data_IF_070426051220
#
_entry.id   IF_070426051220
#
_cell.length_a   1.000
_cell.length_b   1.000
_cell.length_c   1.000
_cell.angle_alpha   90.00
_cell.angle_beta   90.00
_cell.angle_gamma   90.00
#
_symmetry.space_group_name_H-M   'P 1'
#
loop_
_entity.id
_entity.type
_entity.pdbx_description
1 polymer ?
#
# COMPACT_ATOMS: atom_id res chain seq x y z
N UNK A 1 -1.29 11.38 14.01
CA UNK A 1 0.03 10.92 15.32
C UNK A 1 0.89 10.17 14.85
N UNK A 2 2.14 11.02 14.70
CA UNK A 2 3.50 10.34 14.20
C UNK A 2 3.83 9.56 15.19
N UNK A 3 3.84 8.18 14.85
CA UNK A 3 4.15 7.02 15.36
C UNK A 3 5.81 6.90 15.32
N UNK A 4 6.86 7.49 15.77
CA UNK A 4 8.39 7.46 15.70
C UNK A 4 8.69 5.85 15.62
N UNK A 5 10.05 6.01 15.09
CA UNK A 5 10.45 4.24 14.71
C UNK A 5 9.77 3.13 15.88
N UNK A 6 9.63 2.04 15.72
CA UNK A 6 9.34 1.15 17.01
C UNK A 6 11.24 0.88 17.52
N UNK A 7 10.84 1.13 18.82
CA UNK A 7 12.44 0.70 19.46
C UNK A 7 12.66 -0.37 19.43
N UNK A 8 14.46 -0.70 19.02
CA UNK A 8 14.64 -2.36 18.55
C UNK A 8 14.43 -3.30 20.02
N UNK A 9 14.02 -2.98 21.32
CA UNK A 9 13.80 -3.31 22.31
C UNK A 9 11.77 -3.86 22.05
N UNK A 10 11.66 -3.34 21.69
CA UNK A 10 10.49 -3.45 21.47
C UNK A 10 9.83 -4.76 20.13
N UNK A 11 10.73 -4.57 19.03
CA UNK A 11 10.52 -5.65 18.20
C UNK A 11 11.39 -6.38 18.52
N UNK A 12 12.05 -6.51 19.53
CA UNK A 12 12.94 -8.00 20.26
C UNK A 12 12.14 -8.82 21.16
N UNK A 13 11.30 -7.77 22.16
CA UNK A 13 10.40 -8.19 22.94
C UNK A 13 9.10 -9.15 22.30
N UNK A 14 8.56 -8.33 20.70
CA UNK A 14 7.64 -9.00 19.58
C UNK A 14 8.46 -10.37 19.23
N UNK A 15 9.31 -10.49 19.14
CA UNK A 15 10.06 -11.34 18.17
C UNK A 15 10.05 -12.99 19.46
N UNK A 16 10.50 -12.76 20.80
CA UNK A 16 10.46 -13.39 21.26
C UNK A 16 8.77 -14.04 22.01
N UNK A 17 7.72 -13.18 21.70
CA UNK A 17 6.89 -13.90 22.23
C UNK A 17 6.10 -14.42 20.47
N UNK A 18 6.40 -13.94 19.49
CA UNK A 18 5.67 -14.80 18.32
C UNK A 18 6.13 -16.28 18.29
N UNK A 19 6.93 -16.56 18.85
CA UNK A 19 7.70 -17.92 18.52
C UNK A 19 8.00 -18.09 17.13
N UNK A 20 7.88 -17.70 16.20
CA UNK A 20 8.31 -17.09 15.07
C UNK A 20 9.52 -16.35 14.77
N UNK A 21 10.45 -16.60 13.84
CA UNK A 21 11.43 -15.68 13.62
C UNK A 21 10.85 -14.74 12.28
N UNK A 22 10.47 -13.11 12.66
CA UNK A 22 10.21 -12.35 11.91
C UNK A 22 10.93 -11.36 11.66
N UNK A 23 11.32 -11.33 9.71
CA UNK A 23 11.69 -9.78 9.37
C UNK A 23 11.13 -9.24 8.76
N UNK A 24 11.64 -8.08 9.69
CA UNK A 24 10.69 -6.60 9.02
C UNK A 24 11.75 -6.27 8.12
N UNK A 25 10.98 -5.74 6.91
CA UNK A 25 11.32 -5.31 5.67
C UNK A 25 10.60 -3.96 5.58
N UNK A 26 11.53 -2.77 6.19
CA UNK A 26 10.47 -0.82 6.03
C UNK A 26 11.31 -0.52 4.56
N UNK A 27 10.82 -0.08 3.56
CA UNK A 27 11.08 0.79 2.57
C UNK A 27 11.40 1.87 2.97
N UNK A 28 12.55 2.42 2.44
CA UNK A 28 12.43 4.04 2.64
C UNK A 28 12.16 4.91 1.26
N UNK A 29 10.78 5.36 1.33
CA UNK A 29 10.44 6.75 0.62
C UNK A 29 11.43 7.17 -0.45
N UNK A 30 11.67 7.47 -1.34
CA UNK A 30 12.03 8.00 -2.57
C UNK A 30 12.05 9.37 -2.09
N UNK A 31 13.05 10.33 -2.08
CA UNK A 31 13.01 12.01 -1.63
C UNK A 31 11.46 12.38 -2.80
N UNK A 32 11.30 13.73 -2.30
CA UNK A 32 10.91 14.54 -3.84
C UNK A 32 11.69 14.59 -4.69
N UNK A 33 11.08 14.61 -5.43
CA UNK A 33 12.23 14.91 -6.96
C UNK A 33 12.27 16.35 -7.04
N UNK A 34 12.96 17.12 -8.33
CA UNK A 34 13.56 17.75 -8.36
C UNK A 34 12.06 18.93 -9.17
N UNK A 35 11.51 17.83 -10.01
CA UNK A 35 10.16 18.46 -10.84
C UNK A 35 8.99 18.31 -9.50
N UNK A 36 9.37 18.50 -8.30
CA UNK A 36 8.13 18.90 -7.25
C UNK A 36 7.11 17.42 -7.00
N UNK A 37 7.21 16.26 -7.86
CA UNK A 37 6.60 14.98 -7.28
C UNK A 37 7.38 14.32 -5.92
N UNK A 38 5.93 13.74 -5.45
CA UNK A 38 5.77 13.26 -3.93
C UNK A 38 5.62 12.04 -4.19
N UNK A 39 5.52 10.95 -3.71
CA UNK A 39 5.88 9.98 -3.45
C UNK A 39 4.93 9.05 -1.97
N UNK A 40 3.86 8.21 -2.49
CA UNK A 40 4.03 7.06 -1.31
C UNK A 40 3.11 5.86 -1.90
N UNK A 41 4.22 5.07 -0.96
CA UNK A 41 4.40 3.72 -1.24
C UNK A 41 4.64 3.07 -2.55
N UNK A 42 3.98 2.99 -3.14
CA UNK A 42 4.47 3.06 -5.11
C UNK A 42 3.74 3.89 -6.00
N UNK A 43 3.13 4.66 -5.91
CA UNK A 43 2.60 5.94 -6.40
C UNK A 43 3.03 7.26 -6.09
N UNK A 44 3.97 8.10 -7.50
CA UNK A 44 4.18 9.25 -7.57
C UNK A 44 2.79 10.11 -7.86
N UNK A 45 3.12 11.61 -7.26
CA UNK A 45 1.70 12.45 -7.33
C UNK A 45 2.71 13.66 -7.21
N UNK A 46 2.07 14.94 -7.90
CA UNK A 46 2.12 16.23 -7.21
C UNK A 46 1.64 16.56 -6.39
N UNK A 47 1.87 17.94 -6.01
CA UNK A 47 0.92 18.21 -4.01
C UNK A 47 -0.16 18.99 -4.72
N UNK A 48 -0.45 19.08 -6.01
CA UNK A 48 -1.51 19.46 -6.76
C UNK A 48 -2.64 18.09 -6.25
N UNK A 49 -2.35 16.78 -6.90
CA UNK A 49 -3.15 15.94 -7.05
C UNK A 49 -3.69 15.24 -5.77
N UNK A 50 -3.23 15.46 -4.55
CA UNK A 50 -3.30 14.57 -3.56
C UNK A 50 -3.28 16.11 -2.24
N UNK A 51 -4.43 17.10 -2.55
CA UNK A 51 -4.39 17.85 -1.00
C UNK A 51 -5.49 17.56 -0.86
N UNK A 52 -5.28 17.78 1.00
CA UNK A 52 -5.73 18.09 2.16
C UNK A 52 -6.98 16.75 2.57
N UNK A 53 -5.72 15.19 2.57
CA UNK A 53 -6.07 14.12 2.76
C UNK A 53 -7.09 13.27 2.29
N UNK A 54 -7.45 13.03 0.86
CA UNK A 54 -9.01 12.69 0.65
C UNK A 54 -9.07 11.44 0.44
N UNK A 55 -8.54 10.81 1.28
CA UNK A 55 -9.01 9.00 1.59
C UNK A 55 -8.55 8.51 0.11
N UNK A 56 -8.50 9.36 -1.09
CA UNK A 56 -7.88 8.15 -2.18
C UNK A 56 -6.79 8.85 -2.57
N UNK A 57 -5.81 8.36 -3.80
CA UNK A 57 -4.57 8.55 -4.20
C UNK A 57 -4.95 8.65 -5.55
N UNK A 58 -4.34 9.81 -6.16
CA UNK A 58 -4.38 10.33 -7.75
C UNK A 58 -2.98 10.59 -7.84
N UNK A 59 -2.57 10.10 -8.69
CA UNK A 59 -1.16 9.97 -9.05
C UNK A 59 -0.94 9.12 -10.11
N UNK A 60 0.19 8.29 -10.36
CA UNK A 60 1.12 7.51 -11.23
C UNK A 60 1.47 6.18 -10.37
N UNK A 61 1.15 5.37 -10.95
CA UNK A 61 2.42 3.82 -10.48
C UNK A 61 3.63 4.13 -10.63
N UNK A 62 5.18 3.81 -9.46
CA UNK A 62 6.30 4.18 -10.01
C UNK A 62 6.78 2.47 -9.45
N UNK A 63 6.56 2.31 -11.16
CA UNK A 63 6.77 0.65 -11.06
C UNK A 63 8.41 0.46 -11.05
N UNK A 64 9.40 1.29 -11.24
CA UNK A 64 10.99 1.01 -10.69
C UNK A 64 10.98 1.21 -9.16
N UNK A 65 10.18 1.46 -8.48
CA UNK A 65 10.21 1.30 -7.18
C UNK A 65 9.47 0.25 -6.96
N UNK A 66 8.36 0.14 -8.06
CA UNK A 66 7.52 -1.64 -7.29
C UNK A 66 9.08 -2.47 -7.21
N UNK A 67 9.19 -2.79 -8.71
CA UNK A 67 10.07 -3.48 -8.48
C UNK A 67 11.74 -4.05 -8.19
N UNK A 68 11.74 -2.39 -7.33
CA UNK A 68 12.85 -2.80 -6.28
C UNK A 68 12.75 -3.15 -5.42
N UNK A 69 11.86 -2.75 -5.10
CA UNK A 69 11.39 -3.08 -3.60
C UNK A 69 11.16 -4.43 -3.67
N UNK A 70 10.15 -5.16 -4.61
CA UNK A 70 9.94 -6.71 -4.71
C UNK A 70 11.19 -7.47 -4.80
N UNK A 71 12.32 -6.58 -5.41
CA UNK A 71 13.60 -7.78 -5.51
C UNK A 71 13.89 -7.76 -4.05
N UNK A 72 14.17 -6.57 -3.10
CA UNK A 72 14.66 -6.50 -2.01
C UNK A 72 13.82 -7.60 -1.62
N UNK A 73 12.07 -7.62 -1.46
CA UNK A 73 12.04 -9.18 -0.97
C UNK A 73 12.06 -10.16 -1.30
N UNK A 74 11.91 -10.15 -2.24
CA UNK A 74 12.33 -11.60 -2.94
C UNK A 74 13.88 -12.09 -2.39
N UNK A 75 14.98 -11.44 -2.26
CA UNK A 75 15.84 -11.17 -1.80
C UNK A 75 16.92 -11.51 0.17
N UNK A 76 15.84 -10.82 0.70
CA UNK A 76 15.03 -11.09 1.84
C UNK A 76 14.69 -12.47 2.27
N UNK A 77 13.97 -12.94 1.65
CA UNK A 77 13.44 -14.06 1.79
C UNK A 77 14.36 -15.31 0.96
N UNK A 78 14.81 -15.53 0.43
CA UNK A 78 15.74 -16.26 0.12
C UNK A 78 16.87 -16.59 1.26
N UNK A 79 17.30 -14.95 1.37
CA UNK A 79 18.47 -15.42 2.36
C UNK A 79 18.17 -15.54 3.48
N UNK A 80 17.01 -14.89 4.09
CA UNK A 80 16.20 -15.37 5.88
C UNK A 80 15.55 -17.35 5.61
N UNK A 81 15.93 -17.60 4.30
CA UNK A 81 14.60 -19.17 4.28
C UNK A 81 13.54 -18.75 4.37
N UNK A 82 13.00 -17.76 4.36
CA UNK A 82 11.56 -17.50 4.83
C UNK A 82 10.62 -18.10 4.67
N UNK A 83 10.05 -19.31 5.18
CA UNK A 83 8.68 -20.19 5.19
C UNK A 83 7.28 -19.35 4.33
N UNK A 84 6.94 -17.71 4.17
CA UNK A 84 5.91 -17.03 3.78
C UNK A 84 6.62 -15.64 3.95
N UNK A 85 6.17 -14.96 2.95
CA UNK A 85 6.29 -13.27 2.85
C UNK A 85 4.94 -12.43 2.44
N UNK A 86 4.84 -12.05 3.56
CA UNK A 86 3.43 -10.95 4.22
C UNK A 86 3.73 -9.67 3.50
N UNK A 87 2.93 -9.27 2.99
CA UNK A 87 2.44 -7.11 2.91
C UNK A 87 1.18 -7.70 3.62
N UNK A 88 1.65 -6.83 4.45
CA UNK A 88 0.84 -6.00 5.54
C UNK A 88 0.46 -4.31 5.78
N UNK A 89 -0.35 -3.27 5.91
CA UNK A 89 -0.68 -2.09 6.29
C UNK A 89 -2.01 -1.80 6.74
N UNK A 90 -1.66 -0.71 7.51
CA UNK A 90 -3.39 0.20 7.79
C UNK A 90 -3.29 1.30 7.08
N UNK A 91 -4.36 1.95 6.42
CA UNK A 91 -4.56 3.35 5.84
C UNK A 91 -3.57 3.11 4.56
N UNK A 92 -2.97 4.36 4.56
CA UNK A 92 -1.93 4.16 3.35
C UNK A 92 -0.79 3.00 3.29
N UNK A 93 -0.48 2.50 4.24
CA UNK A 93 -0.24 0.65 4.16
C UNK A 93 -0.62 -0.09 3.63
N UNK A 94 -2.09 0.28 3.62
CA UNK A 94 -3.08 -1.01 3.17
C UNK A 94 -2.79 -0.53 2.11
N UNK A 95 -3.08 0.54 1.02
CA UNK A 95 -2.62 0.79 -0.19
C UNK A 95 -1.37 0.18 -0.56
N UNK A 96 -0.40 0.48 -0.08
CA UNK A 96 1.07 -0.25 -0.63
C UNK A 96 0.47 -1.99 -0.38
N UNK A 97 0.13 -2.32 0.48
CA UNK A 97 0.36 -3.66 0.18
C UNK A 97 -1.13 -4.04 -0.54
N UNK A 98 -2.06 -3.51 -1.25
CA UNK A 98 -2.59 -4.01 -2.15
C UNK A 98 -1.76 -3.72 -3.82
N UNK A 99 -0.77 -2.52 -3.85
CA UNK A 99 -0.04 -2.21 -4.33
C UNK A 99 1.18 -3.46 -4.84
N UNK A 100 1.64 -4.04 -4.00
CA UNK A 100 3.05 -4.60 -3.77
C UNK A 100 2.14 -6.30 -4.21
N UNK A 101 1.13 -6.41 -3.85
CA UNK A 101 0.50 -7.81 -4.35
C UNK A 101 -0.15 -7.59 -5.70
N UNK A 102 -0.46 -6.69 -6.68
CA UNK A 102 -1.44 -6.50 -7.69
C UNK A 102 0.44 -6.44 -8.54
N UNK A 103 1.04 -5.68 -8.15
CA UNK A 103 2.38 -6.11 -8.61
C UNK A 103 3.38 -7.02 -9.41
N UNK A 104 3.56 -7.67 -8.23
CA UNK A 104 4.31 -8.61 -8.52
C UNK A 104 3.56 -9.72 -7.43
N UNK A 105 2.18 -10.28 -7.73
CA UNK A 105 1.78 -11.75 -6.92
C UNK A 105 2.52 -12.49 -6.39
N UNK A 106 3.15 -13.46 -7.59
CA UNK A 106 4.00 -14.55 -7.11
C UNK A 106 5.24 -13.92 -5.81
N UNK A 107 5.32 -13.17 -5.40
CA UNK A 107 6.45 -12.48 -4.57
C UNK A 107 5.75 -12.54 -3.24
N UNK A 108 4.01 -12.79 -3.04
CA UNK A 108 3.85 -12.58 -2.04
C UNK A 108 2.96 -14.14 -1.76
N UNK A 109 3.16 -14.67 -0.46
CA UNK A 109 1.88 -15.20 -0.23
C UNK A 109 0.90 -15.28 0.21
N UNK A 110 0.47 -13.95 1.47
CA UNK A 110 -0.43 -13.07 1.68
C UNK A 110 -0.43 -11.76 1.75
N UNK A 111 -1.59 -11.13 1.53
CA UNK A 111 -1.78 -9.69 1.29
C UNK A 111 -2.55 -8.80 2.48
N UNK A 112 -2.39 -8.52 3.15
CA UNK A 112 -3.66 -7.60 4.58
C UNK A 112 -3.64 -6.15 3.56
N UNK A 113 -4.33 -6.13 4.16
CA UNK A 113 -4.96 -4.20 3.47
C UNK A 113 -6.06 -3.69 4.61
N UNK A 114 -5.64 -2.80 5.50
CA UNK A 114 -6.69 -2.60 6.91
C UNK A 114 -6.86 -1.28 6.68
N UNK A 115 -8.19 -0.95 6.40
CA UNK A 115 -8.60 0.78 5.57
C UNK A 115 -7.71 1.22 4.70
N UNK A 116 -7.25 0.23 3.88
CA UNK A 116 -6.27 0.43 2.69
C UNK A 116 -7.10 1.40 1.52
N UNK A 117 -6.30 2.35 1.25
CA UNK A 117 -7.16 3.08 -0.16
C UNK A 117 -6.77 2.52 -1.74
N UNK A 118 -7.90 2.81 -2.72
CA UNK A 118 -7.65 2.66 -3.76
C UNK A 118 -6.82 3.97 -4.44
N UNK A 119 -6.57 3.34 -5.32
CA UNK A 119 -6.25 4.66 -6.59
C UNK A 119 -7.58 5.10 -7.17
N UNK A 120 -7.82 6.47 -6.96
CA UNK A 120 -8.79 7.38 -7.36
C UNK A 120 -10.00 6.90 -5.99
N UNK A 121 -11.23 7.09 -6.60
CA UNK A 121 -12.78 6.83 -5.78
C UNK A 121 -13.97 7.31 -6.77
N UNK A 122 -15.06 6.22 -5.97
CA UNK A 122 -16.19 6.40 -6.36
C UNK A 122 -17.05 7.14 -5.24
N UNK A 123 -16.58 7.88 -5.08
CA UNK A 123 -17.18 8.98 -3.69
C UNK A 123 -17.77 10.26 -4.61
N UNK A 124 -18.57 10.89 -4.21
CA UNK A 124 -18.83 12.33 -4.58
C UNK A 124 -18.16 13.23 -4.50
N UNK A 125 -17.65 14.28 -5.91
CA UNK A 125 -16.72 15.40 -5.12
C UNK A 125 -16.76 16.16 -4.02
N UNK A 126 -18.04 16.30 -3.82
CA UNK A 126 -18.50 17.00 -2.13
C UNK A 126 -17.51 16.35 -1.04
N UNK A 127 -17.90 15.39 -1.20
CA UNK A 127 -17.58 14.41 -0.09
C UNK A 127 -16.23 14.30 0.30
N UNK A 128 -15.65 13.64 -1.02
CA UNK A 128 -13.93 13.47 -1.59
C UNK A 128 -13.15 14.40 -1.62
N UNK A 129 -13.71 15.36 -2.30
CA UNK A 129 -13.10 16.61 -2.77
C UNK A 129 -12.07 16.32 -4.51
N UNK A 130 -12.59 14.64 -5.00
CA UNK A 130 -12.12 14.42 -6.23
C UNK A 130 -13.19 14.81 -7.30
N UNK A 131 -12.22 15.40 -8.11
CA UNK A 131 -12.77 15.57 -9.68
C UNK A 131 -13.52 14.50 -10.22
N UNK A 132 -15.08 14.38 -9.98
CA UNK A 132 -15.81 12.96 -11.04
C UNK A 132 -16.00 14.13 -12.37
N UNK A 133 -15.63 13.01 -13.52
CA UNK A 133 -15.51 11.45 -13.30
C UNK A 133 -14.37 11.18 -13.50
N UNK A 134 -13.27 11.64 -12.98
CA UNK A 134 -11.82 11.51 -13.25
C UNK A 134 -11.68 10.45 -12.53
N UNK A 135 -11.91 11.00 -11.18
CA UNK A 135 -11.64 10.28 -9.50
C UNK A 135 -12.06 8.65 -10.40
N UNK A 136 -13.77 8.87 -10.36
CA UNK A 136 -14.10 6.87 -11.35
C UNK A 136 -13.22 6.25 -11.91
N UNK A 137 -12.46 7.24 -13.37
CA UNK A 137 -11.78 6.44 -14.00
C UNK A 137 -10.72 5.80 -13.54
N UNK A 138 -9.82 6.52 -12.77
CA UNK A 138 -9.07 6.59 -12.44
C UNK A 138 -9.37 4.84 -11.59
N UNK A 139 -9.99 5.14 -10.49
CA UNK A 139 -10.73 3.44 -10.01
C UNK A 139 -10.62 2.64 -10.88
N UNK A 140 -11.86 3.09 -11.19
CA UNK A 140 -11.87 1.70 -12.02
C UNK A 140 -10.72 0.90 -13.06
N UNK A 141 -9.90 1.59 -13.75
CA UNK A 141 -8.61 1.41 -14.07
C UNK A 141 -7.83 0.67 -13.03
N UNK A 142 -7.70 1.07 -11.72
CA UNK A 142 -6.87 0.55 -10.66
C UNK A 142 -7.58 -0.85 -10.31
N UNK A 143 -8.76 -0.50 -10.47
CA UNK A 143 -9.34 -1.90 -10.30
C UNK A 143 -9.25 -3.48 -11.45
N UNK A 144 -9.31 -2.41 -12.17
CA UNK A 144 -9.33 -4.24 -13.38
C UNK A 144 -8.12 -4.46 -14.03
N UNK A 145 -7.14 -3.03 -14.14
CA UNK A 145 -5.32 -3.13 -14.83
C UNK A 145 -4.70 -3.59 -13.80
N UNK A 146 -5.30 -3.46 -12.59
CA UNK A 146 -3.87 -3.81 -11.24
C UNK A 146 -4.70 -4.65 -10.31
N UNK A 147 -5.68 -4.35 -9.20
CA UNK A 147 -6.07 -5.19 -8.38
C UNK A 147 -6.58 -6.60 -8.93
N UNK A 148 -6.89 -7.00 -10.37
CA UNK A 148 -7.13 -7.92 -10.85
C UNK A 148 -6.01 -9.12 -10.64
N UNK A 149 -4.72 -8.46 -10.58
CA UNK A 149 -3.52 -9.63 -10.60
C UNK A 149 -3.87 -10.19 -9.09
N UNK A 150 -4.39 -9.55 -7.65
CA UNK A 150 -4.33 -10.34 -6.70
C UNK A 150 -4.51 -11.61 -6.52
N UNK A 151 -5.46 -12.10 -7.69
CA UNK A 151 -6.07 -13.05 -7.44
C UNK A 151 -5.09 -14.45 -8.00
N UNK A 152 -3.89 -13.90 -7.88
CA UNK A 152 -2.38 -14.60 -8.17
C UNK A 152 -1.70 -14.41 -7.14
N UNK A 153 -2.58 -14.05 -5.69
CA UNK A 153 -1.81 -14.26 -4.14
C UNK A 153 -2.58 -15.27 -3.67
N UNK A 154 -2.16 -16.49 -2.78
CA UNK A 154 -2.82 -17.10 -2.16
C UNK A 154 -3.95 -17.06 -1.07
N UNK A 155 -3.55 -15.63 -0.69
CA UNK A 155 -4.78 -15.60 0.48
C UNK A 155 -4.53 -13.84 0.48
N UNK A 156 -5.76 -13.15 0.43
CA UNK A 156 -6.01 -11.53 0.48
C UNK A 156 -6.84 -11.06 1.24
N UNK A 157 -6.49 -10.69 2.22
CA UNK A 157 -7.32 -10.14 3.32
C UNK A 157 -7.92 -9.10 3.40
N UNK A 158 -9.06 -8.17 2.72
CA UNK A 158 -9.57 -6.48 3.40
C UNK A 158 -10.01 -6.97 4.55
N UNK A 159 -9.85 -5.58 4.99
CA UNK A 159 -10.46 -5.48 6.51
C UNK A 159 -10.74 -3.92 6.64
N UNK A 160 -12.16 -3.64 6.65
CA UNK A 160 -12.56 -2.01 6.90
C UNK A 160 -13.84 -1.93 7.23
N UNK A 161 -13.56 -0.85 8.09
CA UNK A 161 -14.95 -0.34 8.92
C UNK A 161 -16.08 0.43 7.92
N UNK A 162 -17.55 0.01 8.41
CA UNK A 162 -18.34 0.96 7.36
C UNK A 162 -18.69 2.76 8.03
N UNK A 163 -18.14 2.68 9.34
CA UNK A 163 -17.73 3.88 9.86
C UNK A 163 -16.69 4.67 9.57
N UNK A 164 -15.51 4.43 8.94
CA UNK A 164 -14.78 4.93 8.57
C UNK A 164 -14.99 6.30 7.50
N UNK A 165 -14.51 7.49 8.30
CA UNK A 165 -14.67 8.40 7.71
C UNK A 165 -13.23 9.57 6.61
N UNK A 166 -12.24 8.31 6.83
CA UNK A 166 -11.57 8.97 5.94
C UNK A 166 -10.85 8.07 4.92
N UNK A 167 -11.34 6.87 5.16
CA UNK A 167 -10.90 6.11 3.34
C UNK A 167 -12.97 4.88 3.52
N UNK A 168 -12.89 5.09 1.91
CA UNK A 168 -14.42 5.31 2.07
C UNK A 168 -14.49 3.40 1.79
N UNK A 169 -15.25 3.15 2.46
CA UNK A 169 -15.82 1.88 2.80
C UNK A 169 -16.62 1.20 1.00
N UNK A 170 -16.80 2.49 0.61
CA UNK A 170 -17.89 1.65 -0.99
C UNK A 170 -16.75 1.31 -1.84
N UNK A 171 -15.37 2.70 -1.76
CA UNK A 171 -14.46 1.96 -2.76
C UNK A 171 -13.53 0.79 -2.25
#
# INVERSE_FOLDING_TARGET
MHHGPIHASELEKMQRRLWHRVIYLVPLSPPPSEDGMLFSWGCTFTKTQNRKDLGYVNGDLHRPFLEALTSKVTEAAEYFNAERVMAMGYSMGGFGALQLGSFAPQAYDVIVSVAGYGMGTLEPTERSGAPQPKGRKVFEWFLNDFISHLRDVPIVLGVHAPADTMSSFAD
#
